data_IF_851460628046
#
_entry.id   IF_851460628046
#
_cell.length_a   1.000
_cell.length_b   1.000
_cell.length_c   1.000
_cell.angle_alpha   90.00
_cell.angle_beta   90.00
_cell.angle_gamma   90.00
#
_symmetry.space_group_name_H-M   'P 1'
#
loop_
_entity.id
_entity.type
_entity.pdbx_description
1 polymer ?
#
# COMPACT_ATOMS: atom_id res chain seq x y z
N UNK A 1 12.87 -8.14 -13.29
CA UNK A 1 12.47 -9.34 -13.11
C UNK A 1 11.30 -9.17 -11.95
N UNK A 2 10.33 -10.22 -12.12
CA UNK A 2 9.40 -9.82 -11.47
C UNK A 2 9.18 -10.84 -10.39
N UNK A 3 9.47 -10.39 -8.52
CA UNK A 3 9.63 -10.17 -7.81
C UNK A 3 8.20 -11.19 -7.19
N UNK A 4 8.29 -12.55 -7.01
CA UNK A 4 7.52 -12.95 -6.49
C UNK A 4 7.54 -12.96 -4.81
N UNK A 5 6.70 -12.06 -4.32
CA UNK A 5 6.55 -11.89 -2.80
C UNK A 5 5.54 -12.88 -2.36
N UNK A 6 6.35 -13.12 -1.12
CA UNK A 6 5.34 -14.50 -0.17
C UNK A 6 4.02 -13.83 1.26
N UNK A 7 3.89 -14.83 1.52
CA UNK A 7 2.63 -14.10 2.32
C UNK A 7 3.24 -13.73 3.74
N UNK A 8 4.60 -13.71 3.93
CA UNK A 8 5.59 -13.82 5.07
C UNK A 8 6.03 -12.20 4.64
N UNK A 9 5.79 -12.23 3.44
CA UNK A 9 6.25 -10.73 3.04
C UNK A 9 4.90 -9.26 2.88
N UNK A 10 4.80 -9.29 4.13
CA UNK A 10 3.52 -8.52 4.68
C UNK A 10 3.26 -6.84 4.52
N UNK A 11 4.16 -6.81 5.04
CA UNK A 11 5.00 -4.98 4.88
C UNK A 11 5.65 -4.95 3.20
N UNK A 12 5.53 -4.02 2.67
CA UNK A 12 5.45 -3.20 1.90
C UNK A 12 6.35 -1.89 2.11
N UNK A 13 7.76 -1.56 1.46
CA UNK A 13 8.19 -0.43 1.79
C UNK A 13 8.70 0.09 0.27
N UNK A 14 8.53 1.74 -0.12
CA UNK A 14 8.46 1.72 -1.19
C UNK A 14 10.38 2.87 -0.72
N UNK A 15 11.10 2.76 -1.57
CA UNK A 15 12.49 3.13 -1.62
C UNK A 15 12.51 4.45 -2.26
N UNK A 16 11.39 4.87 -3.27
CA UNK A 16 11.60 5.87 -3.66
C UNK A 16 10.63 7.11 -2.43
N UNK A 17 9.58 7.08 -2.19
CA UNK A 17 8.79 7.96 -1.22
C UNK A 17 9.09 7.51 0.32
N UNK A 18 9.15 6.33 0.80
CA UNK A 18 9.92 5.67 2.14
C UNK A 18 8.68 5.38 2.67
N UNK A 19 7.49 5.29 1.66
CA UNK A 19 5.90 4.75 2.37
C UNK A 19 6.11 3.34 3.04
N UNK A 20 6.12 2.80 3.81
CA UNK A 20 6.22 1.92 4.59
C UNK A 20 5.05 1.31 5.15
N UNK A 21 3.94 0.19 4.44
CA UNK A 21 2.75 -0.27 4.91
C UNK A 21 2.62 -1.72 5.17
N UNK A 22 1.33 -2.46 5.59
CA UNK A 22 1.12 -3.37 5.30
C UNK A 22 0.47 -3.80 3.65
N UNK A 23 0.30 -4.45 3.00
CA UNK A 23 -0.21 -4.66 1.71
C UNK A 23 -1.68 -4.73 1.62
N UNK A 24 -2.15 -5.63 2.56
CA UNK A 24 -3.49 -6.01 2.52
C UNK A 24 -4.52 -4.92 2.83
N UNK A 25 -3.78 -3.99 3.86
CA UNK A 25 -4.39 -3.29 4.31
C UNK A 25 -4.27 -1.75 3.28
N UNK A 26 -3.46 -1.61 2.62
CA UNK A 26 -3.12 -0.48 1.72
C UNK A 26 -4.25 -0.95 0.23
N UNK A 27 -4.14 -2.40 0.54
CA UNK A 27 -5.22 -3.10 -1.40
C UNK A 27 -6.19 -2.75 -0.60
N UNK A 28 -7.10 -2.87 0.68
CA UNK A 28 -8.42 -2.57 1.38
C UNK A 28 -8.59 -1.21 0.89
N UNK A 29 -7.68 -0.58 1.46
CA UNK A 29 -7.82 1.27 1.84
C UNK A 29 -8.40 1.89 0.03
N UNK A 30 -7.02 1.21 -1.00
CA UNK A 30 -7.64 1.24 -2.27
C UNK A 30 -9.20 0.95 -3.14
N UNK A 31 -8.93 -0.34 -2.35
CA UNK A 31 -10.69 -0.62 -2.40
C UNK A 31 -11.39 0.21 -2.54
N UNK A 32 -11.76 0.43 -0.88
CA UNK A 32 -12.44 1.65 0.17
C UNK A 32 -12.56 3.14 -0.83
N UNK A 33 -11.46 3.31 -1.63
CA UNK A 33 -11.28 4.77 -2.11
C UNK A 33 -12.16 4.75 -3.12
N UNK A 34 -12.10 3.60 -4.34
CA UNK A 34 -12.50 3.21 -5.58
C UNK A 34 -14.54 3.47 -5.08
N UNK A 35 -14.53 2.64 -3.68
CA UNK A 35 -16.56 2.85 -3.84
C UNK A 35 -16.22 3.92 -2.81
N UNK A 36 -15.55 5.00 -2.58
CA UNK A 36 -16.19 6.09 -2.47
C UNK A 36 -16.04 7.37 -3.22
N UNK A 37 -15.21 7.26 -4.50
CA UNK A 37 -15.26 7.97 -5.76
C UNK A 37 -13.69 8.98 -5.11
N UNK A 38 -13.13 8.35 -4.59
CA UNK A 38 -11.86 9.13 -3.98
C UNK A 38 -10.53 8.98 -3.75
N UNK A 39 -9.87 9.91 -4.21
CA UNK A 39 -8.03 9.42 -3.93
C UNK A 39 -8.07 9.23 -2.90
N UNK A 40 -7.83 8.35 -1.49
CA UNK A 40 -7.25 7.98 -0.37
C UNK A 40 -5.89 8.26 -0.26
N UNK A 41 -5.33 9.72 -0.18
CA UNK A 41 -3.70 9.63 -0.05
C UNK A 41 -2.51 8.54 1.17
N UNK A 42 -2.39 8.19 1.23
CA UNK A 42 -1.75 7.62 2.31
C UNK A 42 -1.01 8.78 2.86
N UNK A 43 -1.34 8.74 4.34
CA UNK A 43 -0.83 9.34 5.38
C UNK A 43 1.29 9.60 5.32
N UNK A 44 1.26 10.76 4.49
CA UNK A 44 2.94 11.01 4.27
C UNK A 44 3.01 10.92 5.82
N UNK A 45 4.05 9.81 6.32
CA UNK A 45 4.54 10.24 7.41
C UNK A 45 6.14 10.88 7.66
N UNK A 46 6.19 11.99 8.01
CA UNK A 46 6.79 13.17 8.41
C UNK A 46 8.16 12.31 8.82
#
# INVERSE_FOLDING_TARGET
PEVKLTLKDRTYSCDSCGFTADRDENAALNVLAVGLGCSLRSPSTA
#
